data_IF_138039616860
#
_entry.id   IF_138039616860
#
_cell.length_a   1.000
_cell.length_b   1.000
_cell.length_c   1.000
_cell.angle_alpha   90.00
_cell.angle_beta   90.00
_cell.angle_gamma   90.00
#
_symmetry.space_group_name_H-M   'P 1'
#
loop_
_entity.id
_entity.type
_entity.pdbx_description
1 polymer ?
#
# COMPACT_ATOMS: atom_id res chain seq x y z
N UNK A 1 -9.41 12.04 -6.25
CA UNK A 1 -10.45 11.08 -5.56
C UNK A 1 -9.64 9.24 -5.47
N UNK A 2 -9.44 8.89 -4.26
CA UNK A 2 -9.31 7.49 -4.58
C UNK A 2 -9.81 6.55 -4.54
N UNK A 3 -9.89 5.84 -5.12
CA UNK A 3 -11.08 4.72 -5.24
C UNK A 3 -9.60 3.12 -5.03
N UNK A 4 -10.47 2.34 -4.03
CA UNK A 4 -10.33 1.45 -3.28
C UNK A 4 -11.46 -0.01 -3.96
N UNK A 5 -10.79 -1.05 -4.73
CA UNK A 5 -11.53 -2.87 -4.47
C UNK A 5 -11.18 -3.71 -3.68
N UNK A 6 -11.65 -3.48 -3.15
CA UNK A 6 -11.74 -4.89 -2.20
C UNK A 6 -12.46 -5.90 -2.15
N UNK A 7 -12.94 -6.20 -3.50
CA UNK A 7 -13.65 -7.61 -4.35
C UNK A 7 -14.50 -7.32 -5.61
N UNK A 8 -15.32 -7.96 -5.85
CA UNK A 8 -15.77 -7.92 -6.88
C UNK A 8 -14.95 -8.82 -8.11
N UNK A 9 -13.69 -9.74 -7.98
CA UNK A 9 -13.27 -10.47 -8.79
C UNK A 9 -13.97 -11.55 -8.80
N UNK A 10 -14.15 -11.86 -10.57
CA UNK A 10 -14.68 -13.05 -10.87
C UNK A 10 -13.81 -14.08 -11.46
N UNK A 11 -14.43 -14.97 -11.97
CA UNK A 11 -13.49 -16.64 -12.15
C UNK A 11 -13.39 -16.09 -13.62
N UNK A 12 -11.95 -15.84 -14.41
CA UNK A 12 -11.84 -15.40 -15.68
C UNK A 12 -11.29 -16.41 -16.30
N UNK A 13 -11.30 -18.24 -15.60
CA UNK A 13 -10.79 -18.98 -16.07
C UNK A 13 -11.65 -20.05 -15.97
N UNK A 14 -13.19 -19.80 -16.22
CA UNK A 14 -14.69 -20.68 -16.59
C UNK A 14 -15.54 -20.25 -18.00
N UNK A 15 -16.21 -20.80 -17.99
CA UNK A 15 -17.03 -20.40 -19.31
C UNK A 15 -17.99 -19.10 -19.04
N UNK A 16 -17.82 -18.47 -17.80
CA UNK A 16 -18.47 -17.47 -17.72
C UNK A 16 -18.11 -16.51 -16.60
N UNK A 17 -17.82 -15.28 -16.89
CA UNK A 17 -17.94 -14.45 -15.25
C UNK A 17 -19.05 -14.04 -14.29
N UNK A 18 -20.12 -14.88 -14.89
CA UNK A 18 -21.30 -14.29 -13.86
C UNK A 18 -21.37 -14.58 -12.99
N UNK A 19 -21.64 -14.39 -11.72
CA UNK A 19 -21.58 -15.00 -10.36
C UNK A 19 -22.74 -16.05 -10.35
N UNK A 20 -23.42 -16.91 -10.90
CA UNK A 20 -24.21 -17.52 -10.82
C UNK A 20 -24.38 -18.43 -8.98
N UNK A 21 -23.13 -18.39 -8.55
CA UNK A 21 -22.84 -18.85 -7.35
C UNK A 21 -23.35 -18.16 -6.41
N UNK A 22 -23.31 -16.89 -6.17
CA UNK A 22 -23.46 -15.58 -5.54
C UNK A 22 -25.35 -14.64 -5.77
N UNK A 23 -25.54 -14.36 -7.13
CA UNK A 23 -26.76 -13.75 -7.11
C UNK A 23 -27.53 -15.15 -8.02
N UNK A 24 -28.72 -14.41 -7.64
CA UNK A 24 -30.31 -15.38 -7.75
C UNK A 24 -30.72 -16.67 -7.83
N UNK A 25 -29.83 -16.88 -6.83
CA UNK A 25 -29.86 -18.88 -6.68
C UNK A 25 -30.93 -18.75 -6.40
N UNK A 26 -32.02 -18.16 -5.70
CA UNK A 26 -33.53 -18.91 -5.68
C UNK A 26 -34.72 -18.90 -6.92
N UNK A 27 -33.80 -18.19 -8.06
CA UNK A 27 -34.59 -18.07 -9.59
C UNK A 27 -33.90 -19.76 -10.04
N UNK A 28 -32.67 -19.31 -10.23
CA UNK A 28 -31.74 -20.15 -11.01
C UNK A 28 -31.66 -21.81 -9.95
N UNK A 29 -32.60 -22.15 -9.07
CA UNK A 29 -32.32 -23.49 -8.29
C UNK A 29 -31.48 -24.28 -8.82
N UNK A 30 -30.26 -23.61 -8.12
CA UNK A 30 -29.22 -24.10 -8.71
C UNK A 30 -28.58 -24.35 -7.31
N UNK A 31 -27.43 -25.05 -6.31
CA UNK A 31 -26.87 -25.46 -5.73
C UNK A 31 -25.75 -24.31 -4.92
N UNK A 32 -24.82 -23.79 -4.02
CA UNK A 32 -23.69 -22.91 -4.14
C UNK A 32 -23.10 -23.66 -4.63
N UNK A 33 -22.18 -23.15 -5.55
CA UNK A 33 -20.90 -23.31 -5.99
C UNK A 33 -19.55 -22.91 -5.56
N UNK A 34 -18.99 -24.32 -5.30
CA UNK A 34 -17.72 -24.55 -4.71
C UNK A 34 -16.99 -23.73 -5.10
N UNK A 35 -15.82 -22.41 -5.14
CA UNK A 35 -14.31 -22.03 -5.25
C UNK A 35 -15.23 -21.09 -5.62
N UNK A 36 -16.39 -19.64 -5.42
CA UNK A 36 -17.07 -18.71 -5.81
C UNK A 36 -17.51 -17.97 -4.74
N UNK A 37 -17.30 -16.73 -4.10
CA UNK A 37 -15.96 -15.61 -4.96
C UNK A 37 -14.71 -15.72 -4.43
N UNK A 38 -13.62 -15.31 -5.23
CA UNK A 38 -12.59 -14.71 -4.62
C UNK A 38 -12.50 -14.19 -3.06
N UNK A 39 -12.14 -15.16 -1.92
CA UNK A 39 -12.67 -14.27 -0.87
C UNK A 39 -12.03 -12.79 -1.29
N UNK A 40 -12.82 -11.64 -0.28
CA UNK A 40 -12.14 -10.22 -0.56
C UNK A 40 -10.62 -10.36 0.11
N UNK A 41 -9.69 -9.88 -0.18
CA UNK A 41 -8.46 -9.49 0.20
C UNK A 41 -7.57 -8.42 0.76
N UNK A 42 -7.64 -8.59 1.91
CA UNK A 42 -6.89 -6.81 2.80
C UNK A 42 -6.10 -6.32 2.11
N UNK A 43 -6.46 -5.05 1.68
CA UNK A 43 -5.83 -4.68 1.71
C UNK A 43 -4.98 -3.93 2.66
N UNK A 44 -3.55 -3.24 2.63
CA UNK A 44 -2.63 -2.40 3.59
C UNK A 44 -1.75 -1.91 3.08
N UNK A 45 -2.56 -0.23 3.65
CA UNK A 45 -1.21 0.85 3.39
C UNK A 45 -0.84 1.20 4.74
N UNK A 46 0.84 1.59 4.63
CA UNK A 46 1.73 1.41 5.66
C UNK A 46 1.88 3.36 6.18
N UNK A 47 2.81 3.51 6.79
CA UNK A 47 2.77 4.58 7.57
C UNK A 47 3.62 5.55 6.45
N UNK A 48 3.30 6.83 6.67
CA UNK A 48 4.28 7.83 5.45
C UNK A 48 4.02 7.16 3.86
N UNK A 49 2.99 6.90 3.62
CA UNK A 49 2.67 6.32 2.22
C UNK A 49 1.79 8.28 1.84
N UNK A 50 2.53 8.56 0.68
CA UNK A 50 1.92 9.28 -0.11
C UNK A 50 0.82 8.66 -1.47
N UNK A 51 0.21 8.76 -1.49
CA UNK A 51 -1.36 8.46 -3.06
C UNK A 51 -1.41 10.01 -3.43
N UNK A 52 -1.16 10.03 -4.22
CA UNK A 52 -1.46 10.13 -5.57
C UNK A 52 -3.33 11.03 -5.59
N UNK A 53 -3.29 12.04 -6.56
CA UNK A 53 -5.04 12.14 -7.27
C UNK A 53 -4.99 11.07 -7.88
N UNK A 54 -6.49 10.24 -7.91
CA UNK A 54 -7.02 9.72 -8.69
C UNK A 54 -6.65 8.34 -8.96
N UNK A 55 -5.62 7.83 -7.89
CA UNK A 55 -5.15 6.46 -7.91
C UNK A 55 -6.24 5.74 -7.41
N UNK A 56 -6.38 4.27 -8.46
CA UNK A 56 -7.07 3.21 -8.42
C UNK A 56 -6.63 2.28 -7.62
N UNK A 57 -6.38 1.40 -6.12
CA UNK A 57 -5.50 0.52 -5.82
C UNK A 57 -6.69 -0.89 -5.82
N UNK A 58 -6.02 -2.04 -6.41
CA UNK A 58 -6.70 -3.67 -6.39
C UNK A 58 -6.69 -4.33 -4.84
N UNK A 59 -7.26 -5.04 -4.77
CA UNK A 59 -7.85 -5.86 -3.29
C UNK A 59 -6.15 -6.77 -3.27
N UNK A 60 -6.10 -7.21 -2.15
CA UNK A 60 -5.42 -7.96 -1.80
C UNK A 60 -3.63 -7.70 -1.74
N UNK A 61 -3.48 -6.10 -1.89
CA UNK A 61 -2.46 -6.13 -1.70
C UNK A 61 -1.69 -5.29 -0.85
N UNK A 62 -0.25 -5.37 -0.70
CA UNK A 62 0.58 -4.03 0.35
C UNK A 62 1.27 -3.08 -0.31
N UNK A 63 0.94 -1.42 0.04
CA UNK A 63 1.56 -0.63 0.31
C UNK A 63 2.85 -0.30 1.32
N UNK A 64 3.74 -0.57 0.93
CA UNK A 64 4.86 -0.33 2.43
C UNK A 64 5.11 1.07 2.89
N UNK A 65 5.47 0.98 3.96
CA UNK A 65 5.61 2.43 4.56
C UNK A 65 6.59 2.95 3.80
N UNK A 66 6.49 4.46 3.84
CA UNK A 66 7.00 5.37 3.45
C UNK A 66 6.94 5.07 1.45
N UNK A 67 5.95 4.73 1.15
CA UNK A 67 5.96 4.01 -0.59
C UNK A 67 4.92 5.93 -1.02
N UNK A 68 5.41 5.64 -2.57
CA UNK A 68 4.67 6.84 -2.90
C UNK A 68 4.37 5.94 -4.37
N UNK A 69 2.80 6.94 -4.49
CA UNK A 69 1.78 6.49 -5.71
C UNK A 69 1.65 7.58 -6.54
N UNK A 70 2.14 7.97 -7.96
CA UNK A 70 1.58 9.05 -8.46
C UNK A 70 0.52 9.10 -8.93
N UNK A 71 0.16 10.40 -9.33
CA UNK A 71 -1.13 10.39 -9.62
C UNK A 71 -1.80 9.71 -10.70
N UNK A 72 -3.03 9.58 -11.06
CA UNK A 72 -4.01 8.74 -11.94
C UNK A 72 -3.02 6.94 -12.24
N UNK A 73 -2.95 6.50 -11.03
CA UNK A 73 -2.05 5.52 -11.24
C UNK A 73 -3.39 4.20 -11.10
N UNK A 74 -2.82 3.33 -11.26
CA UNK A 74 -3.68 1.82 -11.31
C UNK A 74 -2.43 1.07 -10.27
N UNK A 75 -2.85 0.96 -9.34
CA UNK A 75 -2.11 -0.16 -8.61
C UNK A 75 -2.81 -1.82 -8.46
N UNK A 76 -2.33 -2.21 -8.88
CA UNK A 76 -2.26 -3.86 -9.36
C UNK A 76 -1.43 -4.52 -8.47
N UNK A 77 -0.33 -4.62 -7.56
CA UNK A 77 0.90 -5.50 -7.20
C UNK A 77 1.37 -4.62 -5.98
N UNK A 78 1.57 -5.33 -5.05
CA UNK A 78 2.21 -5.22 -3.97
C UNK A 78 3.26 -3.67 -4.04
N UNK A 79 3.79 -2.19 -3.35
CA UNK A 79 4.71 -2.47 -3.31
C UNK A 79 5.20 -2.19 -1.84
N UNK A 80 6.91 -2.20 -2.42
CA UNK A 80 7.67 -1.89 -1.44
C UNK A 80 8.06 -0.54 -0.20
N UNK A 81 8.92 -0.88 0.23
CA UNK A 81 9.32 0.58 1.46
C UNK A 81 10.12 1.66 0.65
N UNK A 82 9.43 2.83 1.05
CA UNK A 82 10.56 4.09 0.13
C UNK A 82 10.19 3.55 -1.33
N UNK A 83 9.99 3.22 -2.23
CA UNK A 83 9.13 2.81 -3.45
C UNK A 83 8.70 3.92 -4.15
N UNK A 84 8.80 4.40 -5.41
CA UNK A 84 8.26 5.34 -6.11
C UNK A 84 7.45 4.20 -7.12
N UNK A 85 5.64 4.58 -7.09
CA UNK A 85 5.08 3.49 -8.43
C UNK A 85 4.65 4.79 -9.31
N UNK A 86 3.96 4.17 -10.13
CA UNK A 86 3.23 5.61 -11.20
C UNK A 86 3.07 4.61 -12.63
N UNK A 87 1.90 5.13 -13.05
CA UNK A 87 1.35 4.75 -14.15
C UNK A 87 -0.06 4.05 -14.10
N UNK A 88 -0.49 3.64 -15.31
CA UNK A 88 -1.79 2.67 -15.36
C UNK A 88 -1.40 1.39 -16.16
N UNK A 89 -1.59 0.00 -15.85
CA UNK A 89 -0.94 -0.46 -14.28
C UNK A 89 0.35 0.34 -13.96
N UNK A 90 0.25 0.54 -12.51
CA UNK A 90 1.11 0.97 -11.82
C UNK A 90 2.51 0.80 -12.36
N UNK A 91 3.96 1.03 -12.26
CA UNK A 91 5.14 0.33 -12.57
C UNK A 91 6.34 0.95 -11.56
N UNK A 92 7.26 -0.11 -10.67
CA UNK A 92 8.16 0.87 -10.11
C UNK A 92 9.12 1.67 -11.15
N UNK A 93 9.24 2.92 -10.57
CA UNK A 93 9.82 3.91 -11.11
C UNK A 93 11.07 4.69 -10.49
N UNK A 94 11.62 4.59 -9.35
CA UNK A 94 12.40 4.37 -8.69
C UNK A 94 12.54 3.98 -7.03
N UNK A 95 13.28 3.96 -6.03
CA UNK A 95 13.33 4.36 -4.92
C UNK A 95 13.46 5.10 -4.34
N UNK A 96 12.90 6.29 -3.46
CA UNK A 96 13.18 7.21 -2.66
C UNK A 96 14.49 7.66 -2.66
N UNK A 97 15.21 6.53 -1.66
CA UNK A 97 16.80 6.43 -1.35
C UNK A 97 17.07 5.80 -1.55
N UNK A 98 18.70 5.81 -1.80
CA UNK A 98 19.19 4.17 -1.10
C UNK A 98 18.92 3.43 -0.12
N UNK A 99 19.34 2.07 -0.28
CA UNK A 99 18.79 0.38 0.26
C UNK A 99 18.74 1.03 2.13
N UNK A 100 20.61 1.34 2.35
CA UNK A 100 20.86 1.54 3.53
C UNK A 100 19.80 3.26 4.58
N UNK A 101 20.03 3.79 3.84
CA UNK A 101 19.40 5.09 3.91
C UNK A 101 17.59 4.60 4.30
N UNK A 102 16.89 3.66 3.87
CA UNK A 102 15.70 2.72 3.70
C UNK A 102 15.88 2.01 5.03
N UNK A 103 16.73 1.27 5.10
CA UNK A 103 17.02 0.21 6.30
C UNK A 103 16.76 1.10 7.46
N UNK A 104 17.65 1.73 7.44
CA UNK A 104 17.88 2.76 9.11
C UNK A 104 15.99 3.59 9.22
N UNK A 105 15.58 4.13 8.12
CA UNK A 105 14.32 5.19 8.44
C UNK A 105 13.29 3.29 8.49
N UNK A 106 13.07 2.70 8.00
CA UNK A 106 12.66 1.39 8.63
C UNK A 106 12.33 1.15 9.63
N UNK A 107 13.66 0.89 10.35
CA UNK A 107 14.22 0.39 11.41
C UNK A 107 13.65 1.34 12.52
N UNK A 108 14.02 2.66 11.97
CA UNK A 108 13.43 4.09 13.13
C UNK A 108 12.11 3.88 13.67
N UNK A 109 11.22 3.97 12.70
CA UNK A 109 9.83 3.80 12.50
C UNK A 109 9.02 5.12 13.56
N UNK A 110 10.04 6.36 12.88
CA UNK A 110 9.20 7.45 13.51
C UNK A 110 8.07 7.57 13.88
N UNK A 111 7.15 7.32 13.09
CA UNK A 111 5.61 6.98 13.18
C UNK A 111 4.79 6.36 14.41
N UNK A 112 5.89 5.57 14.78
CA UNK A 112 5.42 4.99 15.95
C UNK A 112 5.66 5.45 17.33
N UNK A 113 6.59 6.62 17.39
CA UNK A 113 7.37 7.34 18.49
C UNK A 113 6.03 8.06 19.17
N UNK A 114 6.43 8.30 20.48
CA UNK A 114 5.88 9.47 21.53
C UNK A 114 5.72 10.31 21.08
N UNK A 115 4.58 11.28 20.86
CA UNK A 115 4.59 12.81 20.26
C UNK A 115 5.71 13.59 20.90
N UNK A 116 6.33 13.45 21.99
CA UNK A 116 7.29 14.79 22.56
C UNK A 116 8.13 14.35 21.71
N UNK A 117 8.91 12.89 21.36
CA UNK A 117 9.85 12.64 20.55
C UNK A 117 10.08 12.75 19.61
N UNK A 118 8.25 13.19 18.48
CA UNK A 118 8.19 13.23 17.17
C UNK A 118 8.26 14.88 16.80
N UNK A 119 8.07 15.79 17.85
CA UNK A 119 8.07 17.16 17.89
C UNK A 119 9.29 17.44 17.94
N UNK A 120 9.99 17.16 18.74
CA UNK A 120 11.86 17.54 18.59
C UNK A 120 12.23 16.90 17.45
N UNK A 121 11.83 16.08 17.07
CA UNK A 121 12.81 15.36 15.46
C UNK A 121 11.79 16.15 14.19
N UNK A 122 10.69 16.70 14.66
CA UNK A 122 10.31 17.47 13.42
C UNK A 122 11.27 18.43 12.09
N UNK A 123 11.78 19.13 12.67
CA UNK A 123 12.79 20.07 12.16
C UNK A 123 13.95 19.04 11.17
N UNK A 124 14.28 17.89 12.14
CA UNK A 124 15.20 16.87 11.70
C UNK A 124 14.98 16.01 10.01
N UNK A 125 13.44 15.96 10.82
CA UNK A 125 12.44 15.15 9.47
C UNK A 125 11.92 15.96 8.61
N UNK A 126 12.40 16.80 8.57
CA UNK A 126 12.21 18.01 7.29
C UNK A 126 13.52 18.20 6.98
N UNK A 127 14.01 17.43 6.61
CA UNK A 127 15.43 17.94 5.70
C UNK A 127 15.72 16.23 5.05
N UNK A 128 16.55 16.74 3.70
CA UNK A 128 17.39 15.71 3.46
C UNK A 128 17.94 14.41 4.38
N UNK A 129 17.44 13.10 4.52
CA UNK A 129 18.46 11.96 5.20
C UNK A 129 19.67 11.78 4.84
N UNK A 130 20.56 12.82 5.50
CA UNK A 130 21.91 12.49 5.37
C UNK A 130 22.57 11.34 6.59
N UNK A 131 23.65 10.97 6.37
CA UNK A 131 23.91 10.31 7.12
C UNK A 131 24.11 11.07 8.58
N UNK A 132 24.32 12.54 8.79
CA UNK A 132 24.31 12.85 9.78
C UNK A 132 22.62 13.46 10.49
N UNK A 133 22.20 13.55 9.93
CA UNK A 133 20.78 13.51 9.98
C UNK A 133 19.94 12.54 10.68
N UNK A 134 20.24 11.42 9.57
CA UNK A 134 19.50 9.96 10.27
C UNK A 134 20.52 9.66 12.03
N UNK A 135 21.54 10.01 11.93
CA UNK A 135 22.32 9.76 13.35
C UNK A 135 21.68 10.63 14.42
N UNK A 136 21.43 11.51 13.79
CA UNK A 136 21.02 12.48 15.20
C UNK A 136 18.94 12.19 15.58
N UNK A 137 18.46 11.51 14.19
CA UNK A 137 17.14 11.27 14.49
C UNK A 137 17.08 9.83 15.52
N UNK A 138 18.15 8.85 15.22
CA UNK A 138 18.49 8.00 16.01
C UNK A 138 18.55 8.22 17.75
N UNK A 139 18.74 9.41 17.89
CA UNK A 139 19.62 9.65 19.16
C UNK A 139 18.35 10.13 19.74
N UNK A 140 17.68 10.62 19.05
CA UNK A 140 16.01 11.34 19.39
C UNK A 140 14.99 9.94 19.95
N UNK A 141 15.22 8.77 19.15
CA UNK A 141 14.37 7.47 19.73
C UNK A 141 14.29 7.23 20.81
N UNK A 142 13.05 6.84 20.77
CA UNK A 142 12.50 6.30 22.26
C UNK A 142 13.43 5.07 22.49
N UNK A 143 14.01 4.82 23.72
CA UNK A 143 14.49 3.36 24.13
C UNK A 143 13.29 2.14 24.49
#
# INVERSE_FOLDING_TARGET
MLTVFLGGNHRMDWSSTYPFGQVFLEILKIAPILGEPLPPRNLTIGNDVWIGANVTIMSGITIDDGAVVGANSTVTRSIGPYEIWGGNPARFIRHRFPEDIVGRLTAMRWWDWPLDAVERAAPLLCTPPTDEILSQLEQLAPR
#
